data_IF_961349844111
#
_entry.id   IF_961349844111
#
_cell.length_a   1.000
_cell.length_b   1.000
_cell.length_c   1.000
_cell.angle_alpha   90.00
_cell.angle_beta   90.00
_cell.angle_gamma   90.00
#
_symmetry.space_group_name_H-M   'P 1'
#
loop_
_entity.id
_entity.type
_entity.pdbx_description
1 polymer ?
#
# COMPACT_ATOMS: atom_id res chain seq x y z
N UNK A 1 32.67 -0.33 -19.07
CA UNK A 1 32.92 -0.79 -18.03
C UNK A 1 34.07 -0.49 -16.90
N UNK A 2 33.20 0.85 -16.51
CA UNK A 2 33.61 1.56 -15.53
C UNK A 2 33.54 0.88 -14.14
N UNK A 3 34.07 0.18 -13.38
CA UNK A 3 33.83 0.03 -11.68
C UNK A 3 33.36 0.96 -11.11
N UNK A 4 32.95 1.88 -11.48
CA UNK A 4 32.46 3.13 -10.36
C UNK A 4 30.94 2.50 -9.50
N UNK A 5 31.20 2.47 -8.36
CA UNK A 5 30.39 1.39 -7.63
C UNK A 5 29.25 2.51 -7.47
N UNK A 6 29.37 3.73 -7.33
CA UNK A 6 28.62 5.22 -7.06
C UNK A 6 28.59 6.17 -7.68
N UNK A 7 27.34 6.62 -8.04
CA UNK A 7 26.88 8.28 -9.05
C UNK A 7 26.39 8.94 -8.47
N UNK A 8 27.03 10.06 -8.14
CA UNK A 8 26.77 11.10 -7.39
C UNK A 8 25.93 12.03 -8.19
N UNK A 9 25.07 12.73 -8.02
CA UNK A 9 23.57 13.52 -8.92
C UNK A 9 23.92 14.62 -8.10
N UNK A 10 23.71 16.06 -8.80
CA UNK A 10 23.69 17.20 -8.36
C UNK A 10 22.55 17.77 -7.48
N UNK A 11 22.53 17.79 -6.44
CA UNK A 11 21.41 18.48 -5.73
C UNK A 11 20.21 19.22 -6.58
N UNK A 12 20.20 19.84 -7.55
CA UNK A 12 19.52 21.09 -8.38
C UNK A 12 19.08 19.55 -9.29
N UNK A 13 19.97 18.97 -9.32
CA UNK A 13 19.61 17.50 -10.72
C UNK A 13 18.45 16.36 -10.01
N UNK A 14 18.29 16.72 -8.47
CA UNK A 14 17.40 15.63 -8.27
C UNK A 14 16.08 15.32 -8.44
N UNK A 15 15.92 16.02 -8.72
CA UNK A 15 13.41 16.33 -9.47
C UNK A 15 14.13 15.50 -10.65
N UNK A 16 15.08 16.26 -12.04
CA UNK A 16 15.33 15.57 -12.88
C UNK A 16 15.54 14.11 -12.62
N UNK A 17 16.17 13.29 -11.94
CA UNK A 17 16.50 12.00 -11.47
C UNK A 17 15.16 11.23 -11.32
N UNK A 18 14.39 11.89 -10.21
CA UNK A 18 13.48 11.41 -9.86
C UNK A 18 12.50 11.27 -10.59
N UNK A 19 12.04 12.05 -11.96
CA UNK A 19 11.25 12.23 -12.48
C UNK A 19 11.78 10.68 -14.17
N UNK A 20 13.11 10.85 -13.86
CA UNK A 20 14.05 9.80 -14.85
C UNK A 20 13.72 8.51 -14.03
N UNK A 21 13.50 8.21 -12.89
CA UNK A 21 13.10 7.04 -12.26
C UNK A 21 11.86 6.45 -12.01
N UNK A 22 11.33 7.49 -12.33
CA UNK A 22 9.46 7.11 -12.16
C UNK A 22 9.25 6.90 -13.42
N UNK A 23 9.66 7.45 -14.76
CA UNK A 23 8.87 7.49 -16.30
C UNK A 23 9.83 5.88 -16.60
N UNK A 24 10.72 5.96 -15.87
CA UNK A 24 11.66 4.35 -16.67
C UNK A 24 11.28 3.00 -15.81
N UNK A 25 11.05 3.30 -14.42
CA UNK A 25 10.87 1.94 -13.64
C UNK A 25 10.56 1.12 -14.21
N UNK A 26 9.61 0.70 -15.27
CA UNK A 26 9.15 -0.54 -15.88
C UNK A 26 10.49 -1.03 -16.40
N UNK A 27 11.62 -0.14 -17.37
CA UNK A 27 12.61 -0.88 -17.76
C UNK A 27 13.62 -1.29 -16.86
N UNK A 28 13.76 -0.16 -16.07
CA UNK A 28 14.52 -1.07 -14.25
C UNK A 28 14.19 -2.07 -13.89
N UNK A 29 13.61 -2.27 -13.88
CA UNK A 29 13.09 -3.54 -13.09
C UNK A 29 12.67 -4.35 -13.82
N UNK A 30 12.74 -4.42 -15.01
CA UNK A 30 13.06 -5.49 -16.04
C UNK A 30 14.37 -5.55 -16.43
N UNK A 31 15.52 -5.10 -15.80
CA UNK A 31 16.75 -5.35 -16.19
C UNK A 31 17.48 -6.13 -15.73
N UNK A 32 17.78 -7.41 -16.25
CA UNK A 32 18.65 -8.43 -15.58
C UNK A 32 20.08 -8.34 -15.28
N UNK A 33 20.74 -7.20 -15.41
CA UNK A 33 21.91 -6.61 -14.88
C UNK A 33 21.59 -6.39 -13.65
N UNK A 34 20.90 -5.61 -13.35
CA UNK A 34 20.75 -5.20 -11.74
C UNK A 34 20.18 -6.07 -10.95
N UNK A 35 21.03 -6.54 -9.73
CA UNK A 35 20.71 -7.04 -8.53
C UNK A 35 18.80 -6.74 -7.83
N UNK A 36 18.53 -7.95 -7.76
CA UNK A 36 16.78 -7.86 -6.91
C UNK A 36 16.83 -6.66 -5.77
N UNK A 37 17.96 -6.41 -5.18
CA UNK A 37 18.09 -5.40 -3.96
C UNK A 37 18.17 -4.07 -4.38
N UNK A 38 18.94 -3.94 -5.75
CA UNK A 38 19.14 -3.01 -6.21
C UNK A 38 17.52 -2.56 -6.75
N UNK A 39 16.70 -3.36 -7.57
CA UNK A 39 15.48 -3.02 -7.94
C UNK A 39 14.86 -2.54 -7.05
N UNK A 40 14.31 -3.58 -6.14
CA UNK A 40 13.27 -3.13 -4.86
C UNK A 40 14.01 -1.61 -4.10
N UNK A 41 14.85 -1.27 -3.47
CA UNK A 41 15.32 -0.03 -3.56
C UNK A 41 14.80 1.11 -4.40
N UNK A 42 14.84 1.12 -5.66
CA UNK A 42 14.83 1.93 -6.79
C UNK A 42 13.39 1.86 -6.48
N UNK A 43 12.66 0.71 -6.49
CA UNK A 43 11.09 0.35 -6.23
C UNK A 43 10.53 1.58 -5.24
N UNK A 44 11.33 1.30 -4.22
CA UNK A 44 10.87 1.76 -2.66
C UNK A 44 11.06 3.48 -3.12
N UNK A 45 12.23 3.69 -3.29
CA UNK A 45 11.91 4.95 -3.23
C UNK A 45 11.44 6.13 -4.60
N UNK A 46 11.19 5.41 -5.37
CA UNK A 46 9.50 5.79 -6.69
C UNK A 46 8.20 5.56 -6.00
N UNK A 47 7.95 4.26 -5.38
CA UNK A 47 6.62 4.22 -4.71
C UNK A 47 6.58 5.42 -3.98
N UNK A 48 7.30 5.86 -3.13
CA UNK A 48 7.37 6.86 -2.05
C UNK A 48 7.17 8.54 -2.32
N UNK A 49 7.71 8.32 -3.67
CA UNK A 49 7.52 9.59 -4.32
C UNK A 49 6.08 10.06 -4.72
N UNK A 50 5.62 9.13 -5.70
CA UNK A 50 4.44 8.73 -6.13
C UNK A 50 3.23 9.27 -5.72
N UNK A 51 3.80 8.11 -4.39
CA UNK A 51 2.51 8.33 -2.91
C UNK A 51 2.53 9.53 -2.38
N UNK A 52 3.69 9.74 -1.75
CA UNK A 52 3.64 11.09 -1.48
C UNK A 52 3.11 12.51 -2.54
N UNK A 53 3.56 12.79 -3.33
CA UNK A 53 3.09 13.70 -4.49
C UNK A 53 1.62 13.51 -4.80
N UNK A 54 1.07 12.22 -4.41
CA UNK A 54 -0.59 12.01 -4.84
C UNK A 54 -1.49 12.21 -3.36
N UNK A 55 -0.68 12.30 -1.93
CA UNK A 55 -1.48 12.96 -1.10
C UNK A 55 -1.21 14.45 -0.84
N UNK A 56 0.31 15.32 -1.15
CA UNK A 56 0.48 16.61 -1.42
C UNK A 56 -1.05 17.39 -2.07
N UNK A 57 -0.57 16.69 -3.27
CA UNK A 57 -1.22 17.17 -4.83
C UNK A 57 -3.11 17.11 -4.70
N UNK A 58 -3.27 15.75 -4.01
CA UNK A 58 -4.52 15.85 -3.57
C UNK A 58 -5.00 16.82 -2.25
N UNK A 59 -4.82 16.62 -1.78
CA UNK A 59 -4.83 17.60 -0.43
C UNK A 59 -4.75 19.34 -1.11
N UNK A 60 -4.02 19.91 -2.05
CA UNK A 60 -3.90 20.79 -2.30
C UNK A 60 -5.46 21.19 -2.97
N UNK A 61 -5.76 20.43 -3.73
CA UNK A 61 -6.95 20.06 -4.69
C UNK A 61 -8.09 20.16 -4.06
N UNK A 62 -8.31 19.25 -3.27
CA UNK A 62 -9.64 18.55 -2.07
C UNK A 62 -9.99 17.47 -2.94
N UNK A 63 -9.41 16.90 -4.25
CA UNK A 63 -9.87 15.70 -4.57
C UNK A 63 -8.76 15.11 -5.37
N UNK A 64 -8.76 13.70 -5.95
CA UNK A 64 -7.91 13.21 -6.88
C UNK A 64 -7.93 13.52 -8.43
N UNK A 65 -6.89 14.48 -8.68
CA UNK A 65 -6.79 14.49 -10.47
C UNK A 65 -6.53 13.26 -11.09
N UNK A 66 -6.81 13.74 -12.37
CA UNK A 66 -6.41 12.56 -13.62
C UNK A 66 -4.89 12.10 -13.10
N UNK A 67 -4.22 13.10 -13.47
CA UNK A 67 -2.74 12.99 -13.25
C UNK A 67 -1.93 11.87 -12.62
N UNK A 68 -2.50 12.60 -11.07
CA UNK A 68 -1.78 11.57 -10.00
C UNK A 68 -2.56 10.78 -9.46
N UNK A 69 -3.79 10.43 -10.22
CA UNK A 69 -4.54 8.96 -10.45
C UNK A 69 -3.58 7.95 -11.22
N UNK A 70 -3.27 8.53 -12.76
CA UNK A 70 -2.63 7.69 -13.85
C UNK A 70 -1.01 7.71 -13.55
N UNK A 71 -0.40 8.67 -12.50
CA UNK A 71 0.67 8.21 -11.85
C UNK A 71 1.04 7.01 -10.79
N UNK A 72 -0.46 6.54 -9.99
CA UNK A 72 -0.41 6.10 -9.19
C UNK A 72 -0.58 4.46 -9.74
N UNK A 73 -1.88 4.36 -10.82
CA UNK A 73 -1.70 3.68 -12.07
C UNK A 73 -0.83 2.41 -12.18
N UNK A 74 0.13 3.82 -13.47
CA UNK A 74 1.58 3.82 -13.55
C UNK A 74 2.37 2.63 -12.91
N UNK A 75 2.50 3.10 -11.57
CA UNK A 75 3.45 2.82 -10.32
C UNK A 75 2.44 1.23 -10.17
N UNK A 76 1.64 1.02 -9.94
CA UNK A 76 1.33 -0.51 -9.59
C UNK A 76 1.53 -1.28 -10.63
N UNK A 77 1.05 -0.92 -12.10
CA UNK A 77 1.24 -1.89 -13.60
C UNK A 77 3.10 -1.79 -13.39
N UNK A 78 3.94 -1.01 -12.88
CA UNK A 78 5.19 -1.55 -13.14
C UNK A 78 5.53 -2.67 -11.61
N UNK A 79 4.60 -2.23 -10.02
CA UNK A 79 4.93 -3.09 -9.12
C UNK A 79 4.11 -4.73 -9.12
N UNK A 80 3.58 -4.77 -10.31
CA UNK A 80 2.66 -6.51 -10.83
C UNK A 80 4.15 -6.64 -11.80
N UNK A 81 4.80 -6.25 -12.72
CA UNK A 81 5.45 -6.98 -13.46
C UNK A 81 6.74 -7.39 -12.83
N UNK A 82 7.42 -6.55 -11.46
CA UNK A 82 8.68 -7.10 -10.29
C UNK A 82 7.54 -8.01 -9.57
N UNK A 83 6.43 -7.98 -9.04
CA UNK A 83 6.00 -9.04 -7.91
C UNK A 83 5.87 -10.52 -8.75
N UNK A 84 5.66 -10.41 -9.94
CA UNK A 84 5.47 -11.39 -11.04
C UNK A 84 6.98 -12.52 -11.23
N UNK A 85 8.23 -11.63 -11.14
CA UNK A 85 9.51 -12.09 -10.51
C UNK A 85 9.13 -12.83 -9.45
N UNK A 86 10.01 -14.44 -9.70
CA UNK A 86 10.00 -15.37 -8.56
C UNK A 86 11.03 -15.34 -7.35
N UNK A 87 11.91 -14.09 -7.92
CA UNK A 87 12.82 -13.77 -6.40
C UNK A 87 12.29 -12.45 -5.99
N UNK A 88 11.25 -11.45 -6.18
CA UNK A 88 10.93 -10.33 -5.71
C UNK A 88 10.42 -10.67 -4.01
N UNK A 89 9.88 -11.83 -3.84
CA UNK A 89 9.50 -12.23 -2.39
C UNK A 89 10.59 -12.07 -0.98
N UNK A 90 11.50 -12.76 -2.07
CA UNK A 90 12.86 -12.25 -0.65
C UNK A 90 13.60 -10.99 -0.96
N UNK A 91 13.24 -10.06 -2.21
CA UNK A 91 13.29 -8.69 -1.63
C UNK A 91 12.66 -7.83 -0.82
N UNK A 92 11.04 -8.39 -1.28
CA UNK A 92 10.41 -7.61 -0.06
C UNK A 92 10.17 -8.17 1.40
N UNK A 93 10.49 -9.36 1.89
CA UNK A 93 11.28 -9.35 3.13
C UNK A 93 12.47 -8.95 3.57
N UNK A 94 13.10 -7.61 2.72
CA UNK A 94 13.79 -6.92 3.18
C UNK A 94 13.15 -5.70 3.38
N UNK A 95 12.40 -5.52 3.21
CA UNK A 95 11.62 -4.01 3.31
C UNK A 95 10.50 -4.27 4.85
N UNK A 96 10.82 -5.28 4.99
CA UNK A 96 9.80 -5.47 6.89
C UNK A 96 11.15 -5.06 7.73
N UNK A 97 10.24 -4.39 8.99
CA UNK A 97 10.95 -3.93 9.56
C UNK A 97 12.04 -2.40 9.80
N UNK A 98 11.47 -1.47 8.68
CA UNK A 98 11.93 -0.40 8.50
C UNK A 98 11.10 0.75 9.22
N UNK A 99 11.61 1.76 9.54
CA UNK A 99 10.54 2.87 9.97
C UNK A 99 8.99 2.99 9.27
N UNK A 100 8.14 3.23 9.96
CA UNK A 100 6.65 3.39 9.84
C UNK A 100 7.10 4.75 8.84
N UNK A 101 6.84 5.37 7.85
CA UNK A 101 5.92 5.89 7.36
C UNK A 101 5.17 5.68 6.23
N UNK A 102 4.08 6.89 6.68
CA UNK A 102 2.58 6.99 5.47
C UNK A 102 3.11 6.37 4.36
N UNK A 103 3.91 6.92 4.20
CA UNK A 103 4.42 6.37 2.33
C UNK A 103 4.87 5.15 2.44
N UNK A 104 5.84 4.65 2.51
CA UNK A 104 6.49 3.22 2.79
C UNK A 104 5.45 1.83 3.10
N UNK A 105 4.70 2.30 4.23
CA UNK A 105 3.45 1.62 4.50
C UNK A 105 2.75 1.64 3.66
N UNK A 106 1.67 2.33 2.36
CA UNK A 106 1.20 2.08 1.10
C UNK A 106 2.00 1.65 0.57
N UNK A 107 3.11 1.21 0.16
CA UNK A 107 4.08 0.66 -0.30
C UNK A 107 4.05 -0.66 -0.21
N UNK A 108 3.99 -0.56 0.58
CA UNK A 108 4.04 -2.10 1.70
C UNK A 108 2.67 -2.86 1.07
N UNK A 109 1.69 -2.08 1.91
CA UNK A 109 -0.02 -2.30 1.61
C UNK A 109 0.24 -3.18 -0.42
N UNK A 110 0.55 -2.32 -0.93
CA UNK A 110 0.53 -2.29 -1.92
C UNK A 110 0.62 -3.76 -2.18
N UNK A 111 2.01 -4.32 -2.16
CA UNK A 111 2.77 -5.58 -2.24
C UNK A 111 2.43 -6.95 -1.86
N UNK A 112 2.01 -6.54 -0.30
CA UNK A 112 1.16 -8.04 -0.24
C UNK A 112 -0.28 -7.66 -0.07
N UNK A 113 -0.84 -7.13 -0.25
CA UNK A 113 -2.28 -7.18 -1.01
C UNK A 113 -1.95 -8.04 -2.67
N UNK A 114 -1.49 -7.50 -3.51
CA UNK A 114 -1.37 -7.71 -4.73
C UNK A 114 -0.25 -9.61 -4.50
N UNK A 115 0.55 -9.26 -3.96
CA UNK A 115 1.23 -10.68 -3.76
C UNK A 115 -0.21 -11.62 -3.26
N UNK A 116 -0.70 -11.80 -2.11
CA UNK A 116 -1.75 -12.05 -1.48
C UNK A 116 -2.84 -12.82 -2.40
N UNK A 117 -3.60 -11.71 -3.03
CA UNK A 117 -4.39 -11.44 -4.36
C UNK A 117 -4.11 -12.75 -5.63
N UNK A 118 -2.74 -12.29 -5.54
CA UNK A 118 -2.65 -13.78 -6.91
C UNK A 118 -2.28 -15.20 -6.51
N UNK A 119 -1.93 -15.29 -4.86
CA UNK A 119 -1.85 -16.82 -4.81
C UNK A 119 -3.42 -17.01 -4.52
N UNK A 120 -4.34 -16.19 -4.18
CA UNK A 120 -6.01 -16.52 -3.92
C UNK A 120 -7.05 -16.28 -5.17
N UNK A 121 -6.74 -17.09 -6.22
CA UNK A 121 -7.83 -16.11 -7.47
C UNK A 121 -9.33 -16.16 -6.83
N UNK A 122 -9.46 -17.42 -5.94
CA UNK A 122 -11.05 -17.43 -4.91
C UNK A 122 -11.65 -15.63 -4.62
N UNK A 123 -10.43 -14.86 -4.57
CA UNK A 123 -10.90 -13.76 -3.55
C UNK A 123 -11.06 -12.65 -5.04
N UNK A 124 -10.46 -12.71 -5.91
CA UNK A 124 -10.55 -12.08 -7.06
C UNK A 124 -11.94 -12.56 -7.65
N UNK A 125 -12.34 -13.40 -7.75
CA UNK A 125 -13.69 -14.26 -8.24
C UNK A 125 -14.79 -13.51 -6.87
N UNK A 126 -14.68 -13.10 -5.67
CA UNK A 126 -15.51 -12.52 -4.94
C UNK A 126 -15.62 -10.75 -4.64
N UNK A 127 -14.26 -10.35 -6.26
CA UNK A 127 -14.60 -8.71 -6.43
C UNK A 127 -15.18 -8.75 -7.63
N UNK A 128 -14.83 -9.73 -8.39
CA UNK A 128 -15.70 -9.38 -9.73
C UNK A 128 -16.29 -11.15 -9.93
N UNK A 129 -17.35 -11.12 -9.69
CA UNK A 129 -18.01 -12.25 -10.23
C UNK A 129 -17.82 -12.99 -11.74
N UNK A 130 -17.29 -12.41 -13.02
CA UNK A 130 -17.43 -12.53 -13.70
C UNK A 130 -15.78 -13.09 -14.20
N UNK A 131 -14.73 -13.39 -13.04
CA UNK A 131 -13.28 -13.49 -13.26
C UNK A 131 -12.53 -14.57 -13.88
N UNK A 132 -13.56 -15.41 -13.49
CA UNK A 132 -13.30 -16.72 -14.19
C UNK A 132 -13.32 -16.62 -15.94
N UNK A 133 -14.27 -15.79 -16.12
CA UNK A 133 -14.22 -15.60 -18.02
C UNK A 133 -13.06 -14.74 -18.52
N UNK A 134 -12.42 -13.89 -17.54
CA UNK A 134 -11.72 -12.98 -18.10
C UNK A 134 -10.24 -13.46 -18.95
N UNK A 135 -9.77 -12.82 -19.91
CA UNK A 135 -8.72 -13.25 -20.54
C UNK A 135 -7.53 -12.36 -19.77
N UNK A 136 -6.18 -12.58 -19.64
CA UNK A 136 -5.08 -12.63 -18.79
C UNK A 136 -5.10 -11.00 -18.90
N UNK A 137 -5.36 -10.03 -20.12
CA UNK A 137 -5.39 -8.52 -19.70
C UNK A 137 -6.20 -8.10 -19.12
N UNK A 138 -7.57 -8.50 -18.74
CA UNK A 138 -8.47 -8.18 -17.66
C UNK A 138 -8.25 -8.85 -16.43
N UNK A 139 -7.64 -9.87 -16.21
CA UNK A 139 -7.21 -10.56 -14.87
C UNK A 139 -6.20 -9.54 -14.38
N UNK A 140 -5.08 -8.86 -14.99
CA UNK A 140 -4.04 -8.26 -14.77
C UNK A 140 -4.78 -6.41 -14.69
N UNK A 141 -5.31 -5.93 -14.81
CA UNK A 141 -5.94 -4.68 -15.01
C UNK A 141 -6.91 -5.07 -13.63
N UNK A 142 -7.57 -6.02 -13.23
CA UNK A 142 -8.49 -5.79 -12.29
C UNK A 142 -7.45 -5.99 -10.85
N UNK A 143 -6.48 -6.61 -11.47
CA UNK A 143 -5.16 -6.95 -9.90
C UNK A 143 -4.69 -5.46 -9.80
N UNK A 144 -4.74 -4.99 -10.93
CA UNK A 144 -3.91 -3.84 -10.98
C UNK A 144 -4.99 -2.43 -9.69
N UNK A 145 -6.23 -2.58 -10.39
CA UNK A 145 -7.18 -2.05 -9.84
C UNK A 145 -6.99 -1.99 -7.98
N UNK A 146 -6.93 -3.58 -7.84
CA UNK A 146 -6.97 -3.85 -6.24
C UNK A 146 -5.36 -3.21 -5.94
N UNK A 147 -4.39 -3.25 -6.79
CA UNK A 147 -3.39 -2.27 -5.91
C UNK A 147 -3.28 -0.81 -5.65
N UNK A 148 -4.52 -0.54 -7.26
CA UNK A 148 -4.47 1.34 -6.20
C UNK A 148 -5.08 1.48 -5.34
N UNK A 149 -6.31 0.64 -4.78
CA UNK A 149 -7.17 0.49 -4.13
C UNK A 149 -5.96 0.51 -2.49
N UNK A 150 -4.81 -0.40 -2.66
CA UNK A 150 -4.49 -0.44 -1.40
C UNK A 150 -3.28 0.71 -1.37
N UNK A 151 -2.73 1.08 -2.47
CA UNK A 151 -1.91 2.63 -2.20
C UNK A 151 -2.81 3.68 -1.52
N UNK A 152 -4.40 3.70 -2.13
CA UNK A 152 -5.05 4.69 -1.94
C UNK A 152 -5.79 4.28 -0.61
N UNK A 153 -5.76 3.48 0.07
CA UNK A 153 -6.44 3.06 1.25
C UNK A 153 -6.75 4.72 2.45
N UNK A 154 -5.28 4.92 2.76
CA UNK A 154 -5.26 6.11 3.41
C UNK A 154 -5.09 7.48 2.90
N UNK A 155 -5.25 7.56 1.47
CA UNK A 155 -5.33 9.00 1.69
C UNK A 155 -5.66 10.41 1.63
N UNK A 156 -7.29 9.89 2.62
CA UNK A 156 -7.81 10.45 3.27
C UNK A 156 -6.99 11.33 4.58
N UNK A 157 -5.81 10.78 4.98
CA UNK A 157 -5.29 10.70 6.41
C UNK A 157 -4.79 12.35 5.22
N UNK A 158 -4.29 12.39 4.02
CA UNK A 158 -4.21 14.16 3.78
C UNK A 158 -4.44 15.50 4.37
N UNK A 159 -5.74 15.30 5.17
CA UNK A 159 -6.81 16.20 6.21
C UNK A 159 -6.67 15.81 7.64
N UNK A 160 -5.48 15.21 7.77
CA UNK A 160 -4.93 14.92 9.49
C UNK A 160 -3.92 15.73 9.61
N UNK A 161 -4.04 16.45 10.26
CA UNK A 161 -2.52 17.41 10.47
C UNK A 161 -1.57 16.68 11.02
N UNK A 162 -0.40 16.93 10.38
CA UNK A 162 1.06 16.16 10.65
C UNK A 162 1.61 16.18 12.20
N UNK A 163 1.35 17.06 13.27
CA UNK A 163 0.95 17.27 14.34
C UNK A 163 0.26 16.04 15.22
N UNK A 164 -0.27 15.36 14.67
CA UNK A 164 -1.46 14.71 15.10
C UNK A 164 -0.75 13.22 14.49
N UNK A 165 -0.85 12.99 13.20
CA UNK A 165 -0.24 11.93 12.77
C UNK A 165 1.71 11.64 13.02
N UNK A 166 2.24 12.56 13.44
CA UNK A 166 3.50 11.93 13.62
C UNK A 166 3.93 12.24 15.68
N UNK A 167 2.86 12.28 16.66
CA UNK A 167 2.42 12.54 18.03
C UNK A 167 3.41 11.85 18.60
N UNK A 168 4.24 11.76 19.60
CA UNK A 168 5.12 11.46 20.20
C UNK A 168 3.91 10.77 21.24
N UNK A 169 3.58 9.41 21.55
CA UNK A 169 2.78 9.70 22.68
C UNK A 169 0.99 9.18 22.15
N UNK A 170 0.62 8.83 22.95
CA UNK A 170 -1.19 8.80 23.11
C UNK A 170 -2.09 9.49 22.12
N UNK A 171 -2.82 9.57 21.31
CA UNK A 171 -3.79 10.37 21.29
C UNK A 171 -5.14 10.81 22.30
N UNK A 172 -5.71 12.17 21.80
CA UNK A 172 -6.33 12.46 22.88
C UNK A 172 -7.66 11.78 21.94
N UNK A 173 -8.68 12.07 23.25
CA UNK A 173 -10.28 10.92 22.02
C UNK A 173 -10.79 11.67 20.76
N UNK A 174 -10.36 13.12 20.94
CA UNK A 174 -10.44 14.16 19.89
C UNK A 174 -9.59 13.60 18.41
N UNK A 175 -8.37 13.56 19.11
CA UNK A 175 -7.38 13.57 17.61
C UNK A 175 -7.60 12.07 17.09
N UNK A 176 -7.88 11.49 18.14
CA UNK A 176 -8.40 9.60 17.53
C UNK A 176 -9.75 9.68 16.49
N UNK A 177 -10.48 10.79 17.11
CA UNK A 177 -12.06 10.76 16.24
C UNK A 177 -11.98 11.55 14.78
N UNK A 178 -10.65 12.45 14.87
CA UNK A 178 -9.84 13.32 13.68
C UNK A 178 -9.37 12.24 12.33
N UNK A 179 -8.58 11.64 13.29
CA UNK A 179 -8.07 10.05 12.14
C UNK A 179 -9.11 9.43 12.09
N UNK A 180 -10.22 8.99 12.59
CA UNK A 180 -10.89 8.27 12.09
C UNK A 180 -11.87 8.34 10.89
N UNK A 181 -11.71 9.58 10.22
CA UNK A 181 -12.69 10.36 9.51
C UNK A 181 -11.54 10.01 7.82
N UNK A 182 -10.61 10.04 7.97
CA UNK A 182 -9.88 9.42 6.76
C UNK A 182 -10.49 8.56 6.17
N UNK A 183 -11.04 7.67 6.05
CA UNK A 183 -11.41 6.70 4.85
C UNK A 183 -12.88 7.54 4.19
N UNK A 184 -13.57 8.12 4.96
CA UNK A 184 -14.84 9.06 4.52
C UNK A 184 -14.16 10.15 3.48
N UNK A 185 -12.94 11.11 4.06
CA UNK A 185 -12.56 11.89 3.53
C UNK A 185 -11.28 11.04 2.58
N UNK A 186 -10.96 9.61 2.16
CA UNK A 186 -10.24 9.06 1.31
C UNK A 186 -11.75 8.87 0.22
N UNK A 187 -12.80 8.31 0.51
CA UNK A 187 -13.70 8.13 -0.70
C UNK A 187 -14.01 9.82 -1.11
N UNK A 188 -14.17 10.95 -0.08
CA UNK A 188 -14.36 12.01 -0.53
C UNK A 188 -13.76 12.61 -1.99
N UNK A 189 -12.55 12.63 -2.00
CA UNK A 189 -11.89 12.48 -2.56
C UNK A 189 -11.67 12.11 -4.22
N UNK A 190 -12.19 10.58 -3.79
CA UNK A 190 -11.59 9.92 -5.22
C UNK A 190 -13.70 9.83 -5.66
N UNK A 191 -14.49 10.47 -5.63
CA UNK A 191 -16.11 9.91 -5.76
C UNK A 191 -16.19 10.62 -6.89
N UNK A 192 -15.28 11.88 -7.50
CA UNK A 192 -15.33 12.20 -8.73
C UNK A 192 -14.12 11.48 -9.89
N UNK A 193 -13.37 10.19 -9.39
CA UNK A 193 -12.23 10.01 -10.18
C UNK A 193 -12.64 8.93 -10.56
N UNK A 194 -12.06 8.01 -11.59
CA UNK A 194 -12.48 7.19 -12.78
C UNK A 194 -12.13 5.63 -12.00
N UNK A 195 -11.32 6.00 -10.44
CA UNK A 195 -11.42 4.64 -9.62
C UNK A 195 -12.78 3.92 -9.99
N UNK A 196 -12.74 2.60 -9.86
CA UNK A 196 -13.91 1.38 -9.62
C UNK A 196 -14.18 2.01 -8.13
N UNK A 197 -15.84 1.40 -8.46
CA UNK A 197 -16.74 1.43 -7.34
C UNK A 197 -15.88 0.25 -6.41
N UNK A 198 -15.81 -0.73 -6.50
CA UNK A 198 -15.27 -1.67 -5.38
C UNK A 198 -13.66 -1.26 -4.88
N UNK A 199 -13.05 -0.52 -5.71
CA UNK A 199 -11.85 0.44 -4.99
C UNK A 199 -12.29 1.27 -4.21
N UNK A 200 -13.52 2.31 -4.42
CA UNK A 200 -14.08 3.23 -3.63
C UNK A 200 -14.54 2.67 -2.01
N UNK A 201 -15.27 1.53 -2.28
CA UNK A 201 -15.99 0.86 -1.59
C UNK A 201 -14.90 0.62 -0.48
N UNK A 202 -13.46 -0.11 -0.77
CA UNK A 202 -12.06 -0.68 -0.44
C UNK A 202 -11.24 0.40 0.57
N UNK A 203 -11.31 1.86 0.01
CA UNK A 203 -10.43 2.46 0.57
C UNK A 203 -11.73 3.02 1.98
N UNK A 204 -13.62 3.25 1.93
CA UNK A 204 -14.54 3.58 2.90
C UNK A 204 -14.15 2.55 4.05
N UNK A 205 -14.13 1.13 3.49
CA UNK A 205 -14.14 0.30 4.52
C UNK A 205 -13.07 -0.46 5.22
N UNK A 206 -11.68 -0.03 5.02
CA UNK A 206 -10.57 -0.72 5.17
C UNK A 206 -10.33 -1.01 6.58
N UNK A 207 -11.03 -0.15 7.81
CA UNK A 207 -11.20 -0.07 9.16
C UNK A 207 -12.15 -0.46 9.66
N UNK A 208 -13.16 -1.65 8.79
CA UNK A 208 -14.31 -2.29 9.23
C UNK A 208 -14.02 -3.77 9.44
N UNK A 209 -14.48 -3.86 11.04
CA UNK A 209 -14.20 -5.05 11.65
C UNK A 209 -15.05 -6.20 11.38
N UNK A 210 -14.72 -7.24 11.11
CA UNK A 210 -15.67 -8.17 10.90
C UNK A 210 -16.72 -8.72 11.88
N UNK A 211 -16.23 -7.87 13.38
CA UNK A 211 -17.46 -8.51 14.28
C UNK A 211 -18.25 -7.08 14.66
N UNK A 212 -18.58 -6.25 13.86
CA UNK A 212 -18.99 -4.97 13.31
C UNK A 212 -18.29 -3.42 14.49
N UNK A 213 -17.25 -4.23 15.11
CA UNK A 213 -16.64 -2.66 16.11
C UNK A 213 -15.64 -1.80 15.04
N UNK A 214 -15.52 -1.99 13.86
CA UNK A 214 -14.97 -0.98 13.26
C UNK A 214 -15.56 0.02 12.69
N UNK A 215 -14.94 1.24 11.41
CA UNK A 215 -15.38 2.07 11.74
C UNK A 215 -14.91 2.61 10.05
N UNK A 216 -16.36 3.28 9.29
CA UNK A 216 -16.81 4.24 9.61
C UNK A 216 -18.00 4.05 10.10
N UNK A 217 -18.58 2.96 9.17
CA UNK A 217 -19.65 2.61 9.60
C UNK A 217 -20.41 1.49 10.38
N UNK A 218 -19.29 1.09 11.17
CA UNK A 218 -19.71 0.01 11.72
C UNK A 218 -20.50 -1.52 10.92
N UNK A 219 -19.80 -1.53 9.78
CA UNK A 219 -20.09 -2.80 9.04
C UNK A 219 -19.80 -4.45 9.52
N UNK A 220 -20.63 -5.44 9.48
CA UNK A 220 -19.93 -6.64 9.82
C UNK A 220 -20.22 -7.93 8.60
N UNK A 221 -19.48 -8.52 9.04
CA UNK A 221 -19.32 -10.06 8.46
C UNK A 221 -18.75 -9.65 6.35
N UNK A 222 -20.38 -10.48 6.21
CA UNK A 222 -20.11 -9.66 4.81
C UNK A 222 -20.88 -8.47 4.00
N UNK A 223 -21.20 -7.98 4.82
CA UNK A 223 -21.18 -6.16 3.89
C UNK A 223 -20.06 -5.28 4.28
N UNK A 224 -18.92 -5.82 4.76
CA UNK A 224 -17.45 -5.20 4.40
C UNK A 224 -16.74 -5.60 3.29
N UNK A 225 -17.08 -4.79 1.96
CA UNK A 225 -16.44 -5.26 0.38
C UNK A 225 -15.01 -6.31 0.97
N UNK A 226 -15.09 -7.38 0.18
CA UNK A 226 -13.93 -8.54 0.16
C UNK A 226 -12.56 -7.90 -0.03
N UNK A 227 -12.24 -6.93 -0.60
CA UNK A 227 -11.19 -6.19 -0.93
C UNK A 227 -10.96 -5.33 0.27
N UNK A 228 -11.71 -4.45 0.94
CA UNK A 228 -11.41 -3.68 2.17
C UNK A 228 -10.78 -5.07 3.16
N UNK A 229 -11.50 -6.23 3.37
CA UNK A 229 -10.82 -7.08 4.51
C UNK A 229 -9.63 -7.91 4.29
N UNK A 230 -9.45 -7.80 2.67
CA UNK A 230 -7.76 -7.59 2.73
C UNK A 230 -6.76 -6.82 3.23
N UNK A 231 -7.48 -5.82 3.27
CA UNK A 231 -6.52 -4.40 3.18
C UNK A 231 -6.64 -4.25 4.86
N UNK A 232 -7.84 -4.74 5.30
CA UNK A 232 -7.57 -4.75 6.71
C UNK A 232 -6.34 -5.51 7.68
N UNK A 233 -6.52 -6.89 6.99
CA UNK A 233 -5.46 -7.85 7.37
C UNK A 233 -4.12 -7.45 6.82
N UNK A 234 -3.86 -7.04 5.81
CA UNK A 234 -2.34 -6.33 5.33
C UNK A 234 -2.44 -5.20 6.29
N UNK A 235 -2.63 -4.21 6.46
CA UNK A 235 -2.32 -3.11 7.36
C UNK A 235 -2.13 -3.75 8.66
N UNK A 236 -2.66 -4.35 9.07
CA UNK A 236 -2.35 -4.55 10.52
C UNK A 236 -1.60 -5.65 10.02
N UNK A 237 -0.73 -6.29 9.69
CA UNK A 237 0.40 -6.93 9.30
C UNK A 237 1.44 -6.01 9.06
N UNK A 238 1.30 -5.29 8.41
CA UNK A 238 2.15 -4.23 7.99
C UNK A 238 2.33 -3.37 9.40
N UNK A 239 1.66 -2.84 10.46
CA UNK A 239 1.96 -2.17 11.23
C UNK A 239 2.10 -2.86 12.58
N UNK A 240 2.52 -4.24 12.62
CA UNK A 240 3.27 -4.93 13.42
C UNK A 240 4.32 -5.70 12.98
N UNK A 241 4.73 -5.47 11.69
CA UNK A 241 5.89 -5.73 11.69
C UNK A 241 6.95 -4.74 11.65
N UNK A 242 6.26 -3.67 11.36
CA UNK A 242 7.43 -2.21 11.18
C UNK A 242 7.26 -1.42 12.40
N UNK A 243 8.39 -1.13 12.52
CA UNK A 243 8.92 -0.31 13.68
C UNK A 243 8.22 1.05 13.30
N UNK A 244 8.12 1.09 15.09
CA UNK A 244 7.25 2.48 15.27
C UNK A 244 8.29 3.55 16.15
N UNK A 245 7.67 4.63 16.70
CA UNK A 245 8.31 5.52 17.11
C UNK A 245 8.30 5.09 18.70
N UNK A 246 7.33 4.48 19.16
CA UNK A 246 6.97 3.92 20.71
C UNK A 246 6.60 1.54 20.88
N UNK A 247 7.23 1.16 19.72
CA UNK A 247 6.90 0.04 19.13
C UNK A 247 7.91 -0.59 18.53
N UNK A 248 8.73 -1.68 18.88
CA UNK A 248 10.01 -2.43 17.77
C UNK A 248 8.76 -3.35 16.95
N UNK A 249 9.82 -3.24 16.04
CA UNK A 249 8.90 -4.37 15.07
C UNK A 249 8.91 -5.89 15.88
N UNK A 250 8.03 -6.75 15.09
CA UNK A 250 7.45 -8.14 15.58
C UNK A 250 7.98 -8.93 14.57
N UNK A 251 8.55 -10.05 14.75
CA UNK A 251 8.84 -10.88 13.45
C UNK A 251 7.59 -11.28 12.76
N UNK A 252 7.80 -11.32 11.32
CA UNK A 252 6.71 -11.98 10.63
C UNK A 252 5.47 -13.01 10.98
N UNK A 253 6.87 -14.18 11.67
CA UNK A 253 6.23 -15.13 11.63
C UNK A 253 5.11 -15.27 13.64
N UNK A 254 5.93 -14.15 14.03
CA UNK A 254 5.04 -13.90 15.27
C UNK A 254 3.54 -13.32 14.87
N UNK A 255 3.69 -12.30 13.91
CA UNK A 255 2.66 -11.52 13.67
C UNK A 255 1.30 -12.70 13.12
N UNK A 256 1.39 -13.49 12.26
CA UNK A 256 1.26 -14.50 11.22
C UNK A 256 0.34 -15.35 12.57
N UNK A 257 1.40 -15.64 13.33
CA UNK A 257 0.66 -16.42 14.40
C UNK A 257 -0.33 -16.05 15.70
N UNK A 258 -0.22 -14.51 15.48
CA UNK A 258 -1.14 -13.86 16.42
C UNK A 258 -2.51 -14.19 15.44
N UNK A 259 -2.22 -13.49 14.72
CA UNK A 259 -3.67 -13.28 13.54
C UNK A 259 -4.25 -14.57 13.26
N UNK A 260 -3.96 -15.56 13.26
CA UNK A 260 -4.60 -17.67 13.29
C UNK A 260 -5.03 -17.61 14.55
N UNK A 261 -4.70 -16.62 15.97
CA UNK A 261 -5.56 -16.33 17.31
C UNK A 261 -4.61 -17.95 17.36
N UNK A 262 -3.65 -18.16 17.40
CA UNK A 262 -2.47 -18.09 18.52
C UNK A 262 -2.18 -17.40 19.69
N UNK A 263 -2.14 -17.55 20.98
CA UNK A 263 -2.12 -16.37 21.87
C UNK A 263 -1.00 -16.42 22.06
N UNK A 264 -0.34 -15.46 22.83
CA UNK A 264 1.17 -14.97 22.45
C UNK A 264 1.92 -15.53 23.75
N UNK A 265 1.22 -16.28 24.94
CA UNK A 265 2.17 -16.98 25.34
C UNK A 265 2.53 -18.75 24.77
N UNK A 266 1.72 -19.02 23.86
CA UNK A 266 2.41 -20.04 23.21
C UNK A 266 3.28 -20.15 22.00
N UNK A 267 3.37 -19.25 21.71
CA UNK A 267 4.19 -18.16 20.37
C UNK A 267 5.69 -18.64 20.90
N UNK A 268 6.51 -19.70 20.50
CA UNK A 268 7.99 -19.93 20.47
C UNK A 268 8.74 -18.90 19.83
N UNK A 269 9.61 -18.28 20.55
CA UNK A 269 10.71 -16.95 20.05
C UNK A 269 11.65 -17.95 19.21
N UNK A 270 12.08 -18.30 17.78
CA UNK A 270 12.50 -18.92 17.31
C UNK A 270 14.02 -17.95 17.00
#
# INVERSE_FOLDING_TARGET
ESGQKEVFIDLEEEIIYEQYLETHLGDILANQSSSEDQKAEIFSKVSTNVVKDSFETSLGLGTMDYDTLRRTQSLVKNALIFIAETHSLKALSKMIGHDYKTYEHATKVLWFTVAFLRKNPDILEQIEPTYLTFDETQKKELLKQCGVGAILHDIGKAFVSQDILNKNGPLTTIEWEMIKRHPLNGLAMLLDSECPVFVKKAVLHHHEDFNGSGYPMGLDGQNIHILARVLRIVDVFDAMTSRRPYKEAMSPTMVAQIMIGIPPEKIKNE
#
